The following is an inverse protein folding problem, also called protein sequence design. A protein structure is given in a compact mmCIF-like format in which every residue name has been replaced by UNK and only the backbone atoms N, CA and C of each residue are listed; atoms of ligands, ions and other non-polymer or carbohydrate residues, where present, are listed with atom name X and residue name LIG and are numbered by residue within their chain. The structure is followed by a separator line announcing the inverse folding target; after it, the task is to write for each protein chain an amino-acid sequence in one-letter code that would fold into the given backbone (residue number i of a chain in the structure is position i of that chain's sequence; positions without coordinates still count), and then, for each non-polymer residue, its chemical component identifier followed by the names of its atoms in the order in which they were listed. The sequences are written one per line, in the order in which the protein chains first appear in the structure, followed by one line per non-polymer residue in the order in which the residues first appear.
data_IF_378621599183
#
_entry.id   IF_378621599183
#
_cell.length_a   1.000
_cell.length_b   1.000
_cell.length_c   1.000
_cell.angle_alpha   90.00
_cell.angle_beta   90.00
_cell.angle_gamma   90.00
#
_symmetry.space_group_name_H-M   'P 1'
#
loop_
_entity.id
_entity.type
_entity.pdbx_description
1 polymer ?
#
# COMPACT_ATOMS: atom_id res chain seq x y z
N UNK A 1 37.74 5.76 1.66
CA UNK A 1 36.74 7.04 2.42
C UNK A 1 35.68 6.59 1.27
N UNK A 2 34.62 6.23 2.25
CA UNK A 2 33.36 5.72 2.07
C UNK A 2 31.93 6.99 1.51
N UNK A 3 31.46 6.60 0.97
CA UNK A 3 30.22 7.54 0.24
C UNK A 3 29.60 6.53 -0.48
N UNK A 4 28.28 6.14 -0.21
CA UNK A 4 27.56 6.38 1.39
C UNK A 4 26.13 5.36 1.14
N UNK A 5 25.43 5.06 2.21
CA UNK A 5 24.68 3.92 2.49
C UNK A 5 23.14 4.65 1.30
N UNK A 6 22.93 3.57 0.60
CA UNK A 6 22.13 3.37 -0.85
C UNK A 6 20.31 4.37 -0.01
N UNK A 7 20.61 4.76 0.33
CA UNK A 7 19.03 5.29 0.71
C UNK A 7 18.07 4.10 -0.04
N UNK A 8 17.73 3.28 0.70
CA UNK A 8 16.30 2.66 0.14
C UNK A 8 15.32 3.48 0.35
N UNK A 9 14.39 3.73 -0.52
CA UNK A 9 13.13 4.34 -0.88
C UNK A 9 11.68 3.32 0.00
N UNK A 10 11.31 3.68 0.67
CA UNK A 10 9.93 2.90 0.95
C UNK A 10 8.83 2.82 0.24
N UNK A 11 8.93 1.84 -0.19
CA UNK A 11 7.62 1.61 -1.70
C UNK A 11 5.96 1.40 -0.92
N UNK A 12 5.17 2.02 -1.10
CA UNK A 12 3.88 1.60 -0.08
C UNK A 12 2.77 1.80 -0.90
N UNK A 13 2.12 0.42 -1.84
CA UNK A 13 1.19 -0.19 -2.39
C UNK A 13 -0.07 0.57 -1.80
N UNK A 14 -1.26 1.12 -2.83
CA UNK A 14 -2.66 1.56 -2.31
C UNK A 14 -3.11 0.60 -3.05
N UNK A 15 -4.39 0.04 -2.17
CA UNK A 15 -5.86 -0.67 -3.15
C UNK A 15 -6.52 -0.52 -2.28
N UNK A 16 -7.91 -0.77 -2.95
CA UNK A 16 -9.43 -1.01 -2.59
C UNK A 16 -9.29 -2.30 -2.37
N UNK A 17 -9.87 -2.85 -1.16
CA UNK A 17 -10.03 -4.45 -1.22
C UNK A 17 -11.65 -4.80 -1.85
N UNK A 18 -12.03 -5.82 -2.37
CA UNK A 18 -13.91 -6.25 -2.94
C UNK A 18 -14.55 -5.97 -1.72
N UNK A 19 -15.15 -5.03 -1.88
CA UNK A 19 -16.55 -4.62 -0.97
C UNK A 19 -16.32 -3.91 0.58
N UNK A 20 -14.87 -3.54 0.39
CA UNK A 20 -14.46 -2.68 1.15
C UNK A 20 -14.79 -0.83 0.57
N UNK A 21 -14.73 0.00 1.49
CA UNK A 21 -15.13 1.28 1.32
C UNK A 21 -14.20 2.44 1.12
N UNK A 22 -12.51 2.03 2.03
CA UNK A 22 -11.65 2.02 2.24
C UNK A 22 -10.67 1.27 1.50
N UNK A 23 -9.56 2.85 1.47
CA UNK A 23 -8.22 2.94 0.60
C UNK A 23 -7.41 1.99 1.70
N UNK A 24 -6.97 0.48 1.15
CA UNK A 24 -5.87 0.28 2.48
C UNK A 24 -4.15 0.32 1.40
N UNK A 25 -3.12 0.45 2.72
CA UNK A 25 -1.80 0.16 2.26
C UNK A 25 -1.35 -0.81 2.35
N UNK A 26 -0.16 -1.30 1.90
CA UNK A 26 1.04 -2.21 2.17
C UNK A 26 2.82 -2.02 1.80
N UNK A 27 3.04 -2.58 2.44
CA UNK A 27 4.65 -2.80 1.93
C UNK A 27 4.99 -4.10 0.81
N UNK A 28 4.15 -4.68 1.15
CA UNK A 28 3.97 -6.21 0.42
C UNK A 28 3.73 -5.66 -0.82
N UNK A 29 4.30 -6.59 -2.28
CA UNK A 29 3.58 -6.32 -3.40
C UNK A 29 2.34 -6.92 -3.56
N UNK A 30 1.56 -6.32 -4.33
CA UNK A 30 -0.14 -6.63 -4.26
C UNK A 30 0.24 -7.82 -5.98
N UNK A 31 -0.16 -9.11 -5.21
CA UNK A 31 -0.33 -10.23 -6.23
C UNK A 31 -0.93 -10.32 -7.35
N UNK A 32 -0.28 -10.41 -8.23
CA UNK A 32 -0.68 -10.23 -9.76
C UNK A 32 -2.45 -10.42 -9.48
N UNK A 33 -2.76 -11.98 -9.96
CA UNK A 33 -4.26 -12.29 -9.71
C UNK A 33 -5.18 -11.86 -8.74
N UNK A 34 -4.88 -10.89 -7.88
CA UNK A 34 -5.40 -10.51 -6.18
C UNK A 34 -5.28 -11.68 -5.03
N UNK A 35 -5.53 -11.10 -4.04
CA UNK A 35 -5.21 -12.23 -2.86
C UNK A 35 -5.01 -11.44 -1.70
N UNK A 36 -4.79 -12.17 -0.53
CA UNK A 36 -5.29 -11.15 0.61
C UNK A 36 -3.51 -10.71 0.98
N UNK A 37 -3.51 -9.65 1.14
CA UNK A 37 -1.86 -9.07 1.91
C UNK A 37 -1.87 -8.59 3.10
N UNK A 38 -1.08 -8.28 4.24
CA UNK A 38 -1.12 -7.57 4.92
C UNK A 38 -1.26 -6.29 5.15
N UNK A 39 -2.27 -5.07 5.68
CA UNK A 39 -2.36 -3.94 5.51
C UNK A 39 -0.85 -3.42 6.25
N UNK A 40 -1.00 -2.21 5.82
CA UNK A 40 0.50 -1.09 6.00
C UNK A 40 0.21 -1.07 7.36
N UNK A 41 1.14 -1.34 8.50
CA UNK A 41 1.17 -1.34 9.60
C UNK A 41 0.84 -2.38 10.71
N UNK A 42 0.39 -3.65 9.84
CA UNK A 42 -0.13 -5.01 10.31
C UNK A 42 -1.53 -5.03 11.20
N UNK A 43 -1.97 -4.08 10.60
CA UNK A 43 -3.80 -3.76 11.57
C UNK A 43 -4.69 -5.15 11.55
N UNK A 44 -4.36 -5.03 10.00
CA UNK A 44 -5.41 -6.61 9.92
C UNK A 44 -4.95 -6.86 8.63
N UNK A 45 -5.80 -7.96 7.64
CA UNK A 45 -5.69 -8.85 6.72
C UNK A 45 -7.00 -8.51 5.59
N UNK A 46 -6.22 -8.12 4.07
CA UNK A 46 -7.31 -7.40 3.50
C UNK A 46 -7.03 -7.94 1.96
N UNK A 47 -8.00 -8.63 0.95
CA UNK A 47 -7.70 -9.00 -0.03
C UNK A 47 -7.88 -8.00 -1.32
N UNK A 48 -6.27 -7.81 -1.70
CA UNK A 48 -6.16 -6.85 -2.63
C UNK A 48 -6.72 -7.86 -4.09
N UNK A 49 -7.26 -6.57 -5.03
CA UNK A 49 -7.95 -7.13 -6.01
C UNK A 49 -6.57 -7.30 -7.22
N UNK A 50 -7.03 -8.32 -8.24
CA UNK A 50 -6.23 -8.15 -9.75
C UNK A 50 -5.92 -7.25 -10.38
N UNK A 51 -4.92 -7.07 -10.95
CA UNK A 51 -4.21 -6.02 -11.22
C UNK A 51 -5.17 -5.55 -12.42
N UNK A 52 -5.49 -5.71 -13.44
CA UNK A 52 -6.80 -5.18 -13.95
C UNK A 52 -7.37 -4.85 -13.46
N UNK A 53 -8.01 -4.90 -11.94
CA UNK A 53 -9.09 -3.81 -11.50
C UNK A 53 -8.48 -3.32 -10.19
N UNK A 54 -7.27 -3.34 -10.23
CA UNK A 54 -6.24 -2.13 -9.51
C UNK A 54 -6.78 -0.51 -10.31
N UNK A 55 -7.83 0.43 -9.81
CA UNK A 55 -7.60 1.22 -10.41
C UNK A 55 -7.47 2.03 -8.97
N UNK A 56 -6.74 3.29 -9.36
CA UNK A 56 -7.05 4.60 -7.77
C UNK A 56 -8.82 5.09 -8.08
N UNK A 57 -9.55 4.96 -6.75
CA UNK A 57 -10.50 5.39 -6.31
C UNK A 57 -10.34 6.73 -5.55
N UNK A 58 -10.10 8.16 -6.15
CA UNK A 58 -9.54 9.34 -5.61
C UNK A 58 -10.83 9.48 -4.64
N UNK A 59 -11.89 9.45 -5.26
CA UNK A 59 -13.38 9.19 -4.24
C UNK A 59 -13.38 8.66 -3.07
N UNK A 60 -12.85 7.48 -2.71
CA UNK A 60 -12.63 6.97 -1.52
C UNK A 60 -11.87 6.71 -0.53
N UNK A 61 -12.37 7.34 0.76
CA UNK A 61 -11.76 7.35 2.03
C UNK A 61 -10.37 6.75 1.78
N UNK A 62 -9.29 6.64 2.79
CA UNK A 62 -8.22 5.83 3.26
C UNK A 62 -8.78 5.26 4.71
N UNK A 63 -8.10 4.01 4.75
CA UNK A 63 -8.42 3.81 5.99
C UNK A 63 -7.32 4.31 7.08
N UNK A 64 -7.45 4.56 8.22
CA UNK A 64 -7.01 5.45 9.35
C UNK A 64 -6.20 5.19 9.74
N UNK A 65 -5.95 3.50 9.66
CA UNK A 65 -4.99 3.09 10.35
C UNK A 65 -4.02 2.61 9.43
N UNK A 66 -3.55 2.33 8.29
CA UNK A 66 -2.47 2.64 7.07
C UNK A 66 -2.38 3.95 6.60
N UNK A 67 -3.26 4.89 6.74
CA UNK A 67 -2.80 6.41 6.10
C UNK A 67 -1.68 6.73 7.97
N UNK A 68 -2.07 6.67 8.76
CA UNK A 68 -1.63 7.08 10.43
C UNK A 68 -0.31 6.34 10.07
N UNK A 69 -0.02 5.09 9.96
CA UNK A 69 1.35 4.18 9.52
C UNK A 69 2.22 4.49 8.49
N UNK A 70 1.34 5.04 7.05
CA UNK A 70 1.64 6.34 5.88
C UNK A 70 2.95 7.00 6.56
N UNK A 71 1.99 7.58 7.08
CA UNK A 71 2.65 8.76 8.19
C UNK A 71 4.21 9.18 8.86
N UNK A 72 4.26 7.47 9.59
CA UNK A 72 5.31 7.71 10.30
C UNK A 72 6.30 6.74 9.67
N UNK A 73 6.22 6.43 8.26
CA UNK A 73 7.25 5.93 6.72
C UNK A 73 8.16 6.99 6.91
N UNK A 74 9.56 7.13 7.25
CA UNK A 74 10.79 7.99 6.59
C UNK A 74 10.79 7.76 5.10
N UNK A 75 10.64 8.58 4.24
CA UNK A 75 10.96 8.39 3.06
C UNK A 75 10.06 7.74 2.03
N UNK A 76 9.04 7.02 2.67
CA UNK A 76 7.85 6.90 2.17
C UNK A 76 7.45 6.97 0.64
N UNK A 77 7.80 6.47 -0.45
CA UNK A 77 6.81 6.87 -1.96
C UNK A 77 5.55 6.14 -2.04
N UNK A 78 4.51 6.72 -2.59
CA UNK A 78 3.50 5.79 -2.58
C UNK A 78 3.57 5.23 -3.98
N UNK A 79 3.48 3.99 -3.80
CA UNK A 79 3.46 3.28 -5.40
C UNK A 79 1.81 2.83 -6.09
N UNK A 80 1.73 3.54 -7.28
CA UNK A 80 0.65 2.92 -7.84
C UNK A 80 0.74 2.45 -8.96
N UNK A 81 2.10 1.78 -9.38
CA UNK A 81 1.90 1.10 -10.49
C UNK A 81 1.32 -0.35 -10.09
N UNK A 82 0.40 -0.68 -10.42
CA UNK A 82 -0.30 -2.21 -10.52
C UNK A 82 0.36 -3.21 -11.81
#
# INVERSE_FOLDING_TARGET
MEIGEETRRVVVSWFVPNGDTHQHATLDALPLDGGGVSTLGGHDYAEAPAARDRRMQHIRPFCDLCFTAYLKLHRAQPNWKG
#
